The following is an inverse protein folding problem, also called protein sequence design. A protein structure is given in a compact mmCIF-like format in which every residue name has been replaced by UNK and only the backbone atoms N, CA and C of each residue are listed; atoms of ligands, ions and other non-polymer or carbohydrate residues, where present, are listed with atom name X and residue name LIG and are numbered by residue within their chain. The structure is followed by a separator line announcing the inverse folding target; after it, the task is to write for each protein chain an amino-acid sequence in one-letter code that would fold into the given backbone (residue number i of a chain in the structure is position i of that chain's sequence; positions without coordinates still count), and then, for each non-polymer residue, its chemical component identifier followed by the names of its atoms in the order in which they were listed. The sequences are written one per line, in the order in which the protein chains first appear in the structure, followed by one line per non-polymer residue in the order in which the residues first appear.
data_IF_599460509574
#
_entry.id   IF_599460509574
#
_cell.length_a   1.000
_cell.length_b   1.000
_cell.length_c   1.000
_cell.angle_alpha   90.00
_cell.angle_beta   90.00
_cell.angle_gamma   90.00
#
_symmetry.space_group_name_H-M   'P 1'
#
loop_
_entity.id
_entity.type
_entity.pdbx_description
1 polymer ?
#
# COMPACT_ATOMS: atom_id res chain seq x y z
N UNK A 1 -20.61 18.20 19.77
CA UNK A 1 -19.01 18.28 19.54
C UNK A 1 -18.94 16.70 18.63
N UNK A 2 -18.18 16.46 17.94
CA UNK A 2 -17.91 15.62 17.50
C UNK A 2 -16.83 14.97 17.87
N UNK A 3 -16.91 13.65 17.69
CA UNK A 3 -15.92 12.57 17.61
C UNK A 3 -15.92 11.97 16.62
N UNK A 4 -14.43 11.66 15.76
CA UNK A 4 -14.16 10.69 14.70
C UNK A 4 -12.91 10.25 15.11
N UNK A 5 -12.88 9.18 14.21
CA UNK A 5 -11.78 8.12 14.03
C UNK A 5 -11.76 7.71 12.54
N UNK A 6 -10.66 7.81 12.40
CA UNK A 6 -10.76 7.03 10.74
C UNK A 6 -9.55 6.07 10.89
N UNK A 7 -10.15 4.94 10.38
CA UNK A 7 -9.14 3.61 10.24
C UNK A 7 -8.82 3.05 8.65
N UNK A 8 -7.67 2.57 8.03
CA UNK A 8 -7.36 1.82 6.94
C UNK A 8 -8.59 1.05 6.84
N UNK A 9 -9.12 0.73 5.71
CA UNK A 9 -10.11 -0.04 5.03
C UNK A 9 -9.69 -1.42 5.29
N UNK A 10 -8.72 -1.71 5.68
CA UNK A 10 -8.37 -2.84 6.76
C UNK A 10 -7.12 -3.23 7.63
N UNK A 11 -7.41 -3.50 8.78
CA UNK A 11 -6.38 -3.43 10.10
C UNK A 11 -6.59 -5.36 10.15
N UNK A 12 -4.92 -5.91 10.23
CA UNK A 12 -5.19 -7.29 10.82
C UNK A 12 -3.54 -7.16 11.88
N UNK A 13 -3.77 -8.06 13.06
CA UNK A 13 -2.85 -7.85 13.85
C UNK A 13 -3.32 -9.21 14.45
N UNK A 14 -1.94 -9.85 14.58
CA UNK A 14 -1.94 -11.22 15.48
C UNK A 14 -0.15 -11.98 15.09
N UNK A 15 -0.69 -13.09 16.16
CA UNK A 15 0.82 -13.81 15.86
C UNK A 15 0.97 -14.46 14.56
N UNK A 16 2.25 -14.45 13.41
CA UNK A 16 1.94 -14.86 12.10
C UNK A 16 1.09 -14.09 11.08
N UNK A 17 0.34 -12.80 11.78
CA UNK A 17 -0.26 -12.04 10.53
C UNK A 17 0.48 -12.04 9.16
N UNK A 18 1.80 -11.87 9.47
CA UNK A 18 2.49 -11.22 8.18
C UNK A 18 2.62 -12.94 7.01
N UNK A 19 2.25 -14.01 7.29
CA UNK A 19 1.95 -15.22 6.54
C UNK A 19 0.43 -15.37 5.63
N UNK A 20 -0.44 -14.20 6.03
CA UNK A 20 -1.59 -13.81 5.17
C UNK A 20 -1.19 -12.69 4.06
N UNK A 21 0.38 -12.13 3.67
CA UNK A 21 0.64 -11.54 3.03
C UNK A 21 0.26 -11.99 1.36
N UNK A 22 1.18 -13.05 1.31
CA UNK A 22 0.92 -13.65 -0.24
C UNK A 22 -0.59 -14.06 -0.90
N UNK A 23 -1.37 -14.73 0.41
CA UNK A 23 -2.43 -14.32 -0.55
C UNK A 23 -3.39 -13.06 -0.15
N UNK A 24 -3.19 -12.39 1.05
CA UNK A 24 -3.66 -10.86 0.50
C UNK A 24 -3.19 -10.36 -1.15
N UNK A 25 -1.87 -10.36 -1.11
CA UNK A 25 -1.39 -9.85 -2.23
C UNK A 25 -1.56 -10.01 -4.06
N UNK A 26 -1.95 -11.69 -3.98
CA UNK A 26 -2.93 -12.66 -5.06
C UNK A 26 -4.11 -11.96 -4.75
N UNK A 27 -4.88 -11.86 -4.16
CA UNK A 27 -6.22 -10.81 -3.90
C UNK A 27 -6.15 -9.39 -4.41
N UNK A 28 -5.37 -8.94 -4.45
CA UNK A 28 -5.42 -7.42 -4.50
C UNK A 28 -5.26 -7.57 -6.08
N UNK A 29 -4.40 -8.58 -6.40
CA UNK A 29 -3.48 -9.25 -8.31
C UNK A 29 -2.56 -7.50 -8.82
N UNK A 30 -2.25 -7.94 -9.95
CA UNK A 30 -2.09 -7.08 -10.87
C UNK A 30 -0.12 -7.44 -10.41
N UNK A 31 1.14 -6.32 -10.76
CA UNK A 31 2.38 -6.21 -10.89
C UNK A 31 2.58 -5.66 -8.82
N UNK A 32 3.04 -6.36 -8.13
CA UNK A 32 3.70 -6.23 -7.01
C UNK A 32 4.82 -6.19 -6.47
N UNK A 33 5.16 -5.49 -5.44
CA UNK A 33 6.53 -5.19 -5.05
C UNK A 33 6.23 -4.18 -3.92
N UNK A 34 7.42 -4.51 -3.41
CA UNK A 34 7.91 -4.51 -1.38
C UNK A 34 8.87 -3.52 -1.00
N UNK A 35 8.95 -2.70 -0.31
CA UNK A 35 9.58 -1.85 -0.15
C UNK A 35 10.12 -1.87 1.15
N UNK A 36 10.99 -2.23 1.80
CA UNK A 36 11.56 -3.19 3.11
C UNK A 36 12.44 -2.69 3.27
N UNK A 37 12.83 -2.34 4.87
CA UNK A 37 13.68 -2.04 5.63
C UNK A 37 15.03 -2.92 5.72
N UNK A 38 15.68 -2.55 5.86
CA UNK A 38 17.29 -3.86 5.92
C UNK A 38 16.68 -4.77 7.25
N UNK A 39 16.00 -3.92 8.19
CA UNK A 39 15.82 -4.89 9.59
C UNK A 39 15.00 -6.30 9.19
N UNK A 40 13.96 -5.97 8.21
CA UNK A 40 13.01 -6.84 8.09
C UNK A 40 13.23 -7.46 7.30
N UNK A 41 14.68 -7.43 6.08
CA UNK A 41 15.27 -8.45 4.91
C UNK A 41 16.06 -9.32 5.83
N UNK A 42 16.63 -8.61 6.78
CA UNK A 42 17.74 -9.55 7.69
C UNK A 42 17.10 -10.36 9.01
N UNK A 43 16.06 -9.90 9.16
CA UNK A 43 15.26 -10.86 10.60
C UNK A 43 14.10 -10.61 10.82
N UNK A 44 12.80 -10.41 9.56
CA UNK A 44 11.88 -10.66 9.78
C UNK A 44 11.38 -11.87 8.19
N UNK A 45 11.40 -11.57 7.52
CA UNK A 45 11.53 -12.37 5.82
C UNK A 45 11.94 -13.47 6.39
N UNK A 46 13.02 -13.84 7.00
CA UNK A 46 13.74 -15.06 7.05
C UNK A 46 13.10 -15.88 8.22
N UNK A 47 12.77 -15.33 9.07
CA UNK A 47 11.75 -15.77 10.22
C UNK A 47 10.77 -16.04 10.07
N UNK A 48 9.77 -15.77 9.20
CA UNK A 48 8.58 -16.09 8.60
C UNK A 48 8.41 -16.90 7.44
N UNK A 49 9.35 -17.52 7.17
CA UNK A 49 9.49 -18.27 5.70
C UNK A 49 8.50 -17.75 4.75
N UNK A 50 9.17 -16.56 4.59
CA UNK A 50 8.76 -15.59 2.90
C UNK A 50 9.66 -15.60 2.27
N UNK A 51 9.52 -16.20 1.27
CA UNK A 51 10.09 -15.99 -0.34
C UNK A 51 9.84 -15.21 -1.28
N UNK A 52 9.95 -13.79 -0.95
CA UNK A 52 9.15 -12.98 -1.70
C UNK A 52 9.50 -12.69 -3.39
N UNK A 53 10.90 -13.29 -3.81
CA UNK A 53 11.61 -13.10 -4.55
C UNK A 53 11.34 -14.22 -5.50
N UNK A 54 11.31 -16.00 -4.40
CA UNK A 54 10.53 -16.57 -4.90
C UNK A 54 8.85 -17.13 -5.59
N UNK A 55 8.33 -15.87 -4.97
CA UNK A 55 6.96 -15.57 -4.86
C UNK A 55 6.66 -14.58 -6.12
N UNK A 56 7.79 -14.40 -6.85
CA UNK A 56 7.90 -13.40 -7.81
C UNK A 56 7.70 -11.89 -7.64
N UNK A 57 7.64 -11.84 -6.32
CA UNK A 57 7.68 -10.22 -5.91
C UNK A 57 8.52 -9.97 -5.70
N UNK A 58 8.78 -8.38 -6.53
CA UNK A 58 9.81 -7.49 -6.84
C UNK A 58 10.18 -7.05 -5.01
N UNK A 59 11.23 -7.02 -5.04
CA UNK A 59 12.03 -6.75 -3.35
C UNK A 59 13.07 -5.40 -3.50
N UNK A 60 12.43 -4.24 -2.79
CA UNK A 60 13.44 -2.92 -2.70
C UNK A 60 13.76 -2.77 -1.39
N UNK A 61 15.47 -2.96 -0.87
CA UNK A 61 15.63 -2.41 0.53
C UNK A 61 15.66 -0.47 0.56
N UNK A 62 14.98 -0.66 1.48
CA UNK A 62 14.69 0.85 2.45
C UNK A 62 16.67 1.75 2.36
N UNK A 63 16.82 2.29 1.87
CA UNK A 63 18.31 3.20 2.13
C UNK A 63 18.18 3.84 4.00
N UNK A 64 17.31 3.48 4.84
CA UNK A 64 17.06 4.51 6.18
C UNK A 64 16.51 5.25 6.38
N UNK A 65 16.55 6.36 5.21
CA UNK A 65 15.95 7.76 5.23
C UNK A 65 15.27 7.76 4.40
N UNK A 66 14.21 8.73 4.61
CA UNK A 66 12.96 9.07 4.06
C UNK A 66 13.17 10.48 2.90
N UNK A 67 14.68 10.30 2.31
CA UNK A 67 14.58 11.88 1.53
C UNK A 67 14.20 11.87 0.49
N UNK A 68 14.48 12.96 -0.48
CA UNK A 68 14.05 13.01 -2.01
C UNK A 68 14.85 12.27 -2.55
N UNK A 69 16.33 12.59 -2.37
CA UNK A 69 16.87 11.29 -3.45
C UNK A 69 15.88 9.66 -3.62
N UNK A 70 15.86 9.01 -1.99
CA UNK A 70 14.94 8.17 -2.03
C UNK A 70 13.79 7.94 -2.61
N UNK A 71 13.02 9.23 -2.23
CA UNK A 71 11.64 9.16 -2.90
C UNK A 71 11.81 8.83 -4.17
N UNK A 72 12.77 9.40 -4.71
CA UNK A 72 13.13 10.10 -6.73
C UNK A 72 13.34 8.43 -6.54
N UNK A 73 13.78 7.72 -6.17
CA UNK A 73 14.66 6.37 -6.50
C UNK A 73 13.49 5.31 -6.77
N UNK A 74 12.50 5.11 -5.36
CA UNK A 74 11.41 4.61 -5.33
C UNK A 74 10.71 4.61 -5.92
N UNK A 75 10.06 6.07 -6.49
CA UNK A 75 8.85 6.18 -7.25
C UNK A 75 9.55 5.74 -8.73
N UNK A 76 10.62 5.86 -9.23
CA UNK A 76 11.32 5.88 -10.35
C UNK A 76 11.01 3.32 -10.45
N UNK A 77 11.48 3.31 -9.51
CA UNK A 77 11.31 1.72 -9.48
C UNK A 77 9.89 1.28 -9.10
N UNK A 78 9.00 2.00 -8.77
CA UNK A 78 7.57 1.58 -8.96
C UNK A 78 7.28 1.72 -10.68
N UNK A 79 7.54 2.94 -11.21
CA UNK A 79 7.24 3.24 -12.78
C UNK A 79 7.70 2.29 -13.34
N UNK A 80 8.74 1.97 -13.32
CA UNK A 80 9.76 1.02 -14.24
C UNK A 80 9.07 -0.90 -13.79
N UNK A 81 8.73 -0.62 -12.86
CA UNK A 81 8.17 -2.21 -12.79
C UNK A 81 7.15 -2.02 -12.67
N UNK A 82 6.12 -1.08 -12.97
CA UNK A 82 4.40 -0.77 -13.22
C UNK A 82 4.21 -1.59 -12.33
N UNK A 83 4.36 -1.12 -10.90
CA UNK A 83 3.71 -1.68 -9.79
C UNK A 83 2.42 -1.48 -9.70
N UNK A 84 1.60 -2.39 -9.22
CA UNK A 84 0.47 -1.94 -9.27
C UNK A 84 -0.04 -2.03 -7.36
N UNK A 85 0.28 -2.40 -6.69
CA UNK A 85 0.64 -2.74 -5.47
C UNK A 85 2.07 -2.41 -5.04
N UNK A 86 2.14 -1.89 -3.33
CA UNK A 86 3.31 -1.75 -3.04
C UNK A 86 2.85 -2.03 -1.52
N UNK A 87 4.08 -2.94 -0.92
CA UNK A 87 3.91 -2.74 0.41
C UNK A 87 4.90 -2.92 1.16
N UNK A 88 4.84 -1.53 1.94
CA UNK A 88 5.96 -0.83 2.93
C UNK A 88 5.84 -2.16 4.26
N UNK A 89 7.47 -2.17 4.41
CA UNK A 89 7.66 -3.16 5.46
C UNK A 89 8.95 -3.05 6.48
N UNK A 90 8.61 -1.83 7.66
CA UNK A 90 9.16 -1.51 8.52
C UNK A 90 9.00 -0.43 9.69
N UNK A 91 9.77 0.26 10.06
CA UNK A 91 9.10 1.45 10.81
C UNK A 91 8.64 2.93 10.33
N UNK A 92 8.73 3.59 10.62
CA UNK A 92 7.72 4.57 10.11
C UNK A 92 8.50 5.52 8.99
N UNK A 93 9.42 5.78 8.58
CA UNK A 93 10.59 6.81 7.31
C UNK A 93 10.45 5.22 6.43
N UNK A 94 10.08 3.71 6.60
CA UNK A 94 9.73 3.02 5.60
C UNK A 94 8.25 3.24 4.66
N UNK A 95 7.67 3.44 5.81
CA UNK A 95 6.24 3.47 5.84
C UNK A 95 5.83 4.91 4.94
N UNK A 96 6.12 5.56 5.55
CA UNK A 96 6.35 7.20 4.82
C UNK A 96 6.66 7.27 3.77
N UNK A 97 7.70 6.91 3.69
CA UNK A 97 8.30 6.58 1.95
C UNK A 97 7.75 5.88 0.56
N UNK A 98 7.06 4.49 1.38
CA UNK A 98 6.26 4.16 0.28
C UNK A 98 5.47 5.00 0.40
N UNK A 99 3.95 5.57 0.83
CA UNK A 99 3.24 6.27 0.99
C UNK A 99 3.50 6.98 -0.21
N UNK A 100 4.50 8.16 0.16
CA UNK A 100 4.81 9.38 -1.11
C UNK A 100 5.72 8.86 -2.03
N UNK A 101 6.22 7.73 -2.05
CA UNK A 101 6.49 7.39 -3.42
C UNK A 101 5.61 6.95 -4.59
N UNK A 102 4.37 6.25 -3.95
CA UNK A 102 3.36 5.63 -5.17
C UNK A 102 2.49 6.87 -5.61
N UNK A 103 2.29 7.99 -4.68
CA UNK A 103 2.13 9.12 -4.58
C UNK A 103 2.71 10.20 -5.94
N UNK A 104 3.90 10.19 -5.70
CA UNK A 104 4.73 10.45 -6.92
C UNK A 104 4.86 9.70 -7.86
N UNK A 105 4.69 8.42 -8.20
CA UNK A 105 4.97 7.81 -9.24
C UNK A 105 3.23 7.79 -10.37
N UNK A 106 1.71 8.17 -9.06
CA UNK A 106 1.30 8.03 -9.78
C UNK A 106 0.90 9.67 -10.75
N UNK A 107 0.23 9.61 -12.07
CA UNK A 107 0.55 11.18 -12.72
C UNK A 107 -0.23 12.22 -11.61
N UNK A 108 -0.02 13.48 -11.90
CA UNK A 108 -0.22 14.63 -11.07
C UNK A 108 -1.42 15.23 -10.79
N UNK A 109 -2.89 14.30 -11.70
CA UNK A 109 -4.12 14.69 -11.58
C UNK A 109 -4.85 13.15 -11.00
N UNK A 110 -4.08 11.79 -10.45
CA UNK A 110 -4.21 10.73 -9.76
C UNK A 110 -4.07 10.77 -8.16
N UNK A 111 -5.01 11.26 -7.61
CA UNK A 111 -4.75 11.38 -6.06
C UNK A 111 -5.27 9.81 -5.58
N UNK A 112 -4.08 9.23 -4.66
CA UNK A 112 -4.29 8.11 -4.09
C UNK A 112 -5.11 8.67 -2.72
N UNK A 113 -6.30 8.73 -3.42
CA UNK A 113 -7.20 8.96 -1.62
C UNK A 113 -7.21 10.06 -0.87
N UNK A 114 -6.55 11.20 -1.25
CA UNK A 114 -6.95 12.31 0.23
C UNK A 114 -8.22 13.24 -0.81
N UNK A 115 -9.18 12.76 0.02
CA UNK A 115 -10.52 13.91 -0.42
C UNK A 115 -9.97 15.00 0.29
N UNK A 116 -9.42 16.22 -0.17
CA UNK A 116 -9.93 17.76 -0.03
C UNK A 116 -11.26 17.82 -0.24
N UNK A 117 -11.78 17.92 1.01
CA UNK A 117 -13.32 18.28 0.67
C UNK A 117 -13.75 18.21 1.96
N UNK A 118 -14.78 18.99 2.60
CA UNK A 118 -15.91 18.82 3.62
C UNK A 118 -15.99 17.61 3.69
N UNK A 119 -16.27 16.53 4.96
CA UNK A 119 -16.45 15.35 4.89
C UNK A 119 -17.63 15.47 5.81
N UNK A 120 -19.10 15.50 4.99
CA UNK A 120 -20.83 15.26 5.19
C UNK A 120 -20.94 13.91 6.16
N UNK A 121 -21.89 13.73 6.96
CA UNK A 121 -22.49 12.81 7.11
C UNK A 121 -22.88 11.50 6.02
N UNK A 122 -23.87 12.68 4.93
CA UNK A 122 -23.97 12.14 4.09
C UNK A 122 -22.95 11.33 3.09
N UNK A 123 -21.68 11.75 2.78
CA UNK A 123 -20.49 11.35 1.96
C UNK A 123 -19.96 10.13 2.86
N UNK A 124 -20.46 10.13 4.18
CA UNK A 124 -19.72 8.63 5.05
C UNK A 124 -20.92 7.77 5.12
N UNK A 125 -22.10 8.21 4.92
CA UNK A 125 -23.24 6.88 4.52
C UNK A 125 -23.34 6.65 3.21
N UNK A 126 -22.78 7.63 2.39
CA UNK A 126 -22.64 6.77 1.17
C UNK A 126 -21.33 5.93 0.99
N UNK A 127 -20.86 6.27 1.68
CA UNK A 127 -19.66 5.48 1.46
C UNK A 127 -19.41 4.32 2.25
N UNK A 128 -20.18 3.89 3.32
CA UNK A 128 -20.73 2.90 3.98
C UNK A 128 -21.15 2.01 3.25
N UNK A 129 -22.35 2.64 2.68
CA UNK A 129 -23.39 1.83 1.84
C UNK A 129 -22.30 1.49 0.17
N UNK A 130 -21.51 2.29 -0.36
CA UNK A 130 -20.98 1.43 -1.34
C UNK A 130 -19.75 0.37 -0.95
N UNK A 131 -19.32 0.57 0.57
CA UNK A 131 -18.40 -0.44 0.56
C UNK A 131 -19.12 -1.96 0.89
N UNK A 132 -20.62 -1.61 1.18
CA UNK A 132 -21.60 -2.91 1.43
C UNK A 132 -21.50 -3.26 -0.11
N UNK A 133 -22.06 -2.68 -1.01
CA UNK A 133 -21.98 -3.36 -2.51
C UNK A 133 -21.09 -3.73 -3.27
N UNK A 134 -19.93 -3.30 -3.01
CA UNK A 134 -18.53 -3.66 -3.70
C UNK A 134 -18.11 -4.94 -2.99
N UNK A 135 -18.71 -5.74 -2.50
CA UNK A 135 -18.28 -6.94 -1.75
C UNK A 135 -18.92 -7.99 -2.90
N UNK A 136 -19.28 -7.79 -4.08
CA UNK A 136 -19.88 -8.32 -4.79
C UNK A 136 -19.79 -8.14 -6.61
N UNK A 137 -19.12 -7.26 -6.93
CA UNK A 137 -18.82 -6.82 -8.87
C UNK A 137 -17.50 -5.99 -8.73
N UNK A 138 -16.92 -6.54 -9.64
CA UNK A 138 -15.61 -5.83 -10.63
C UNK A 138 -16.42 -4.57 -11.74
N UNK A 139 -15.60 -3.34 -11.46
CA UNK A 139 -16.00 -2.85 -11.77
C UNK A 139 -14.65 -1.91 -12.79
N UNK A 140 -14.87 -1.51 -14.07
CA UNK A 140 -14.40 -1.16 -15.25
C UNK A 140 -15.75 0.21 -15.66
N UNK A 141 -14.47 1.35 -15.39
CA UNK A 141 -14.46 2.39 -15.58
C UNK A 141 -12.96 3.55 -15.12
N UNK A 142 -12.80 3.80 -16.46
CA UNK A 142 -11.35 4.93 -16.57
C UNK A 142 -9.62 4.85 -15.92
N UNK A 143 -9.51 4.89 -16.92
CA UNK A 143 -7.99 4.78 -16.32
C UNK A 143 -7.56 5.99 -15.26
N UNK A 144 -8.27 5.72 -14.35
CA UNK A 144 -7.32 5.70 -13.10
C UNK A 144 -6.33 5.04 -12.76
N UNK A 145 -4.88 5.68 -11.65
CA UNK A 145 -4.08 4.72 -11.39
C UNK A 145 -4.75 3.73 -10.38
N UNK A 146 -4.86 2.83 -10.64
CA UNK A 146 -4.81 1.15 -10.19
C UNK A 146 -4.13 1.01 -9.12
N UNK A 147 -3.13 1.76 -8.54
CA UNK A 147 -1.84 1.39 -7.35
C UNK A 147 -2.22 1.42 -6.31
N UNK A 148 -2.62 0.90 -5.85
CA UNK A 148 -2.81 0.71 -4.16
C UNK A 148 -1.69 0.28 -3.15
N UNK A 149 -1.27 1.33 -2.19
CA UNK A 149 -0.62 1.29 -1.08
C UNK A 149 -0.51 0.85 -0.13
N UNK A 150 -0.11 -0.26 0.39
CA UNK A 150 -0.80 -0.94 1.56
C UNK A 150 0.66 -1.24 2.74
N UNK A 151 0.93 -1.21 3.77
CA UNK A 151 1.42 -1.19 4.89
C UNK A 151 1.60 -2.30 6.03
N UNK A 152 2.29 -3.29 5.90
CA UNK A 152 2.47 -3.81 6.60
C UNK A 152 3.47 -3.80 7.50
N UNK A 153 2.80 -3.38 8.82
CA UNK A 153 3.61 -2.91 10.10
C UNK A 153 3.94 -4.04 11.18
#
# INVERSE_FOLDING_TARGET
MFRKAIFPGSYIQGAGAIGELPALLERLGGKEMVLASPSVMEKVLPRCGLDLEAQGIRTLTFRRECCEEELVRVSRAISEHQAEVLVGMGGGKTIDTAKIAVERACAPDQSIHHEEGTITPDKVLDAMGQARRSSGTAHTAGRRCSRNAWTVS
#
